data_IF_989576249326
#
_entry.id   IF_989576249326
#
_cell.length_a   1.000
_cell.length_b   1.000
_cell.length_c   1.000
_cell.angle_alpha   90.00
_cell.angle_beta   90.00
_cell.angle_gamma   90.00
#
_symmetry.space_group_name_H-M   'P 1'
#
loop_
_entity.id
_entity.type
_entity.pdbx_description
1 polymer ?
#
# COMPACT_ATOMS: atom_id res chain seq x y z
N UNK A 1 -43.64 17.42 -38.56
CA UNK A 1 -43.01 16.37 -37.37
C UNK A 1 -41.95 16.79 -36.59
N UNK A 2 -41.09 18.23 -37.97
CA UNK A 2 -39.91 18.91 -37.12
C UNK A 2 -40.34 19.57 -35.68
N UNK A 3 -41.28 20.46 -36.02
CA UNK A 3 -41.14 21.39 -34.63
C UNK A 3 -41.19 20.82 -33.08
N UNK A 4 -41.55 19.73 -33.08
CA UNK A 4 -41.61 18.67 -31.81
C UNK A 4 -40.40 18.23 -31.29
N UNK A 5 -39.44 17.88 -32.57
CA UNK A 5 -37.93 17.50 -32.15
C UNK A 5 -37.04 18.48 -31.90
N UNK A 6 -37.31 19.63 -32.40
CA UNK A 6 -36.52 20.97 -32.45
C UNK A 6 -37.49 21.49 -30.53
N UNK A 7 -38.34 21.58 -30.59
CA UNK A 7 -38.89 21.85 -28.72
C UNK A 7 -37.99 20.86 -27.79
N UNK A 8 -37.76 19.70 -27.82
CA UNK A 8 -37.33 18.67 -27.51
C UNK A 8 -36.17 18.56 -27.17
N UNK A 9 -35.24 19.18 -28.13
CA UNK A 9 -34.01 19.59 -27.99
C UNK A 9 -33.32 20.85 -27.31
N UNK A 10 -33.91 21.93 -27.52
CA UNK A 10 -34.48 23.14 -26.76
C UNK A 10 -34.27 23.27 -25.23
N UNK A 11 -35.80 22.28 -25.02
CA UNK A 11 -35.67 22.17 -23.62
C UNK A 11 -34.79 21.63 -23.06
N UNK A 12 -33.76 20.49 -23.71
CA UNK A 12 -32.81 19.50 -23.26
C UNK A 12 -31.66 20.58 -22.92
N UNK A 13 -31.63 21.40 -23.89
CA UNK A 13 -30.06 22.02 -23.81
C UNK A 13 -30.49 23.13 -22.50
N UNK A 14 -31.72 23.58 -22.38
CA UNK A 14 -31.91 24.31 -21.49
C UNK A 14 -31.81 24.00 -19.93
N UNK A 15 -32.29 22.41 -19.92
CA UNK A 15 -32.13 21.66 -18.62
C UNK A 15 -30.49 21.57 -18.31
N UNK A 16 -29.78 21.39 -19.58
CA UNK A 16 -28.47 20.96 -19.41
C UNK A 16 -27.77 22.66 -19.25
N UNK A 17 -28.14 24.00 -19.48
CA UNK A 17 -27.91 24.66 -19.29
C UNK A 17 -28.11 25.41 -17.70
N UNK A 18 -29.15 24.72 -17.58
CA UNK A 18 -29.67 25.03 -15.35
C UNK A 18 -28.55 24.30 -14.86
N UNK A 19 -28.23 23.12 -15.22
CA UNK A 19 -27.66 22.40 -14.25
C UNK A 19 -25.85 22.71 -14.69
N UNK A 20 -25.48 23.14 -16.05
CA UNK A 20 -24.33 24.06 -16.08
C UNK A 20 -24.53 25.29 -15.16
N UNK A 21 -25.03 26.06 -15.44
CA UNK A 21 -25.24 27.58 -14.63
C UNK A 21 -24.80 27.34 -13.02
N UNK A 22 -25.01 26.48 -12.35
CA UNK A 22 -24.75 26.75 -11.07
C UNK A 22 -23.40 26.52 -10.50
N UNK A 23 -22.38 26.09 -11.40
CA UNK A 23 -21.09 25.96 -11.51
C UNK A 23 -20.35 27.13 -11.46
N UNK A 24 -21.33 28.30 -12.32
CA UNK A 24 -20.55 29.64 -12.54
C UNK A 24 -21.05 30.90 -11.15
N UNK A 25 -22.07 30.50 -10.71
CA UNK A 25 -23.29 30.67 -9.91
C UNK A 25 -22.45 30.54 -8.19
N UNK A 26 -21.93 28.96 -8.11
CA UNK A 26 -21.14 28.57 -7.12
C UNK A 26 -19.68 29.14 -7.14
N UNK A 27 -19.01 29.41 -8.20
CA UNK A 27 -17.77 29.91 -8.27
C UNK A 27 -17.83 31.22 -7.89
N UNK A 28 -19.16 32.38 -8.27
CA UNK A 28 -18.86 33.63 -7.81
C UNK A 28 -19.09 33.49 -6.79
N UNK A 29 -19.69 32.50 -5.76
CA UNK A 29 -20.36 32.78 -4.38
C UNK A 29 -19.07 32.65 -3.56
N UNK A 30 -18.37 31.20 -4.23
CA UNK A 30 -17.09 30.83 -3.58
C UNK A 30 -16.44 31.94 -3.36
N UNK A 31 -16.15 32.60 -4.95
CA UNK A 31 -15.42 33.69 -4.81
C UNK A 31 -15.50 34.89 -3.84
N UNK A 32 -16.18 35.14 -3.75
CA UNK A 32 -16.95 36.45 -2.79
C UNK A 32 -16.49 36.04 -1.79
N UNK A 33 -16.99 34.24 -1.11
CA UNK A 33 -16.73 34.44 -0.07
C UNK A 33 -15.11 33.85 0.29
N UNK A 34 -14.23 33.69 -0.27
CA UNK A 34 -12.54 34.11 -0.43
C UNK A 34 -12.47 35.11 -0.39
N UNK A 35 -12.39 36.43 -1.25
CA UNK A 35 -12.58 37.81 -0.96
C UNK A 35 -12.93 38.66 0.27
N UNK A 36 -14.06 38.14 0.50
CA UNK A 36 -14.59 38.91 2.01
C UNK A 36 -13.80 37.91 3.50
N UNK A 37 -13.50 36.87 3.30
CA UNK A 37 -13.16 36.13 4.51
C UNK A 37 -11.38 35.95 4.05
N UNK A 38 -11.05 36.44 3.10
CA UNK A 38 -9.85 35.82 2.92
C UNK A 38 -8.69 35.76 4.08
N UNK A 39 -8.32 36.34 5.06
CA UNK A 39 -7.42 36.50 6.22
C UNK A 39 -7.85 35.38 7.10
N UNK A 40 -9.63 35.12 7.26
CA UNK A 40 -9.79 33.92 7.87
C UNK A 40 -9.19 32.68 7.35
N UNK A 41 -9.61 32.68 5.98
CA UNK A 41 -9.38 31.50 5.44
C UNK A 41 -8.17 31.05 5.21
N UNK A 42 -6.97 32.20 4.74
CA UNK A 42 -5.63 31.93 4.36
C UNK A 42 -5.24 31.63 6.07
N UNK A 43 -5.05 31.91 7.53
CA UNK A 43 -4.98 31.52 8.50
C UNK A 43 -5.89 29.89 8.71
N UNK A 44 -6.69 29.31 8.36
CA UNK A 44 -7.46 28.37 8.01
C UNK A 44 -6.39 27.53 7.47
N UNK A 45 -5.96 28.15 6.49
CA UNK A 45 -5.26 27.17 5.27
C UNK A 45 -3.93 26.64 5.41
N UNK A 46 -3.34 27.72 6.43
CA UNK A 46 -2.19 27.95 7.01
C UNK A 46 -1.79 27.00 8.34
N UNK A 47 -3.04 26.63 8.91
CA UNK A 47 -3.13 26.18 10.21
C UNK A 47 -3.98 24.69 9.72
N UNK A 48 -4.07 24.41 8.53
CA UNK A 48 -4.60 23.01 8.13
C UNK A 48 -3.07 21.94 8.84
N UNK A 49 -4.52 21.25 9.43
CA UNK A 49 -3.22 20.47 10.36
C UNK A 49 -2.57 19.50 9.02
N UNK A 50 -1.23 19.21 9.04
CA UNK A 50 -0.74 17.77 8.48
C UNK A 50 -1.03 16.66 8.87
N UNK A 51 -2.45 16.18 8.31
CA UNK A 51 -2.99 14.39 8.51
C UNK A 51 -1.73 13.28 8.04
N UNK A 52 -0.85 13.87 7.07
CA UNK A 52 -0.32 12.84 6.43
C UNK A 52 0.71 12.37 7.96
N UNK A 53 1.50 13.86 7.52
CA UNK A 53 2.63 13.50 8.76
C UNK A 53 2.23 12.83 10.16
N UNK A 54 1.45 13.45 10.66
CA UNK A 54 0.35 12.73 11.88
C UNK A 54 -0.08 11.29 11.70
N UNK A 55 -0.40 10.79 10.77
CA UNK A 55 -1.01 9.56 10.61
C UNK A 55 0.29 8.41 10.50
N UNK A 56 1.53 9.14 10.02
CA UNK A 56 2.52 8.46 9.82
C UNK A 56 3.91 8.42 11.88
N UNK A 57 2.81 8.99 12.06
CA UNK A 57 3.60 8.95 13.12
C UNK A 57 2.73 8.00 14.33
N UNK A 58 1.49 8.18 14.04
CA UNK A 58 0.38 6.89 14.80
C UNK A 58 1.11 5.65 14.44
N UNK A 59 0.69 5.62 13.01
CA UNK A 59 1.51 3.86 12.12
C UNK A 59 2.88 3.56 13.05
N UNK A 60 3.62 4.36 13.15
CA UNK A 60 5.03 4.07 14.02
C UNK A 60 4.83 3.81 15.09
N UNK A 61 4.07 4.77 16.21
CA UNK A 61 3.69 4.08 17.16
C UNK A 61 3.37 2.76 17.63
N UNK A 62 2.01 2.22 17.19
CA UNK A 62 1.37 1.60 17.01
C UNK A 62 2.94 0.12 16.59
N UNK A 63 3.05 0.04 15.38
CA UNK A 63 4.23 -0.62 15.29
C UNK A 63 5.14 -1.13 16.41
N UNK A 64 5.90 0.79 17.12
CA UNK A 64 6.88 -0.03 18.12
C UNK A 64 6.37 -0.98 19.15
N UNK A 65 5.12 -0.49 19.45
CA UNK A 65 4.31 -1.65 20.67
C UNK A 65 4.04 -2.78 19.51
N UNK A 66 3.45 -2.90 18.63
CA UNK A 66 3.72 -4.27 18.46
C UNK A 66 4.87 -5.49 18.33
N UNK A 67 5.72 -4.77 17.75
CA UNK A 67 7.44 -4.79 17.72
C UNK A 67 8.00 -4.94 19.29
N UNK A 68 7.93 -4.19 20.03
CA UNK A 68 7.84 -4.69 21.34
C UNK A 68 7.25 -6.42 21.54
N UNK A 69 6.40 -6.60 21.07
CA UNK A 69 5.86 -8.31 21.29
C UNK A 69 6.56 -8.90 20.60
N UNK A 70 7.44 -8.99 19.73
CA UNK A 70 8.37 -9.45 18.55
C UNK A 70 7.02 -10.23 17.61
N UNK A 71 5.93 -9.56 16.83
CA UNK A 71 4.55 -9.72 16.15
C UNK A 71 5.10 -9.44 14.64
N UNK A 72 6.20 -8.17 15.02
CA UNK A 72 6.57 -7.96 14.06
C UNK A 72 8.40 -7.11 13.57
N UNK A 73 9.09 -7.51 12.99
CA UNK A 73 10.58 -6.56 12.84
C UNK A 73 10.28 -5.16 12.07
N UNK A 74 10.37 -4.21 12.96
CA UNK A 74 10.31 -2.56 12.84
C UNK A 74 11.31 -2.01 13.33
N UNK A 75 12.03 -1.11 12.30
CA UNK A 75 13.12 -0.11 12.11
C UNK A 75 12.50 0.98 11.63
N UNK A 76 12.47 2.24 12.47
CA UNK A 76 11.42 3.66 12.28
C UNK A 76 12.48 4.10 10.90
N UNK A 77 14.22 3.92 10.36
CA UNK A 77 14.78 4.41 9.72
C UNK A 77 14.49 4.35 8.44
N UNK A 78 13.69 3.06 8.01
CA UNK A 78 13.22 2.74 6.82
C UNK A 78 11.96 3.17 6.15
N UNK A 79 11.49 3.90 7.36
CA UNK A 79 9.88 4.67 7.30
C UNK A 79 10.20 6.05 7.13
N UNK A 80 9.01 6.83 6.27
CA UNK A 80 8.55 8.16 5.56
C UNK A 80 6.99 7.98 5.80
N UNK A 81 7.11 9.63 5.43
CA UNK A 81 5.93 10.50 5.68
C UNK A 81 4.76 9.63 5.22
N UNK A 82 5.13 9.33 3.47
CA UNK A 82 4.37 8.49 2.95
C UNK A 82 3.77 6.62 2.80
N UNK A 83 4.76 6.13 3.28
CA UNK A 83 5.30 4.58 3.22
C UNK A 83 5.87 4.48 4.74
N UNK A 84 5.23 3.62 5.28
CA UNK A 84 5.85 3.23 6.83
C UNK A 84 5.91 1.89 6.29
N UNK A 85 7.34 1.21 6.82
CA UNK A 85 7.85 0.03 6.30
C UNK A 85 8.34 -1.31 7.66
N UNK A 86 7.90 -1.96 7.46
CA UNK A 86 7.88 -2.93 8.28
C UNK A 86 7.97 -4.50 7.89
N UNK A 87 8.52 -5.90 8.67
CA UNK A 87 8.91 -6.72 8.11
C UNK A 87 8.26 -7.93 9.17
N UNK A 88 7.40 -9.15 8.71
CA UNK A 88 7.27 -9.89 9.74
C UNK A 88 8.02 -11.11 9.49
N UNK A 89 8.35 -11.77 10.68
CA UNK A 89 9.22 -12.83 11.43
C UNK A 89 9.35 -13.89 10.30
N UNK A 90 8.17 -14.63 10.31
CA UNK A 90 7.27 -15.66 9.07
C UNK A 90 7.81 -15.46 7.71
N UNK A 91 7.86 -14.17 7.80
CA UNK A 91 8.15 -13.58 5.93
C UNK A 91 9.76 -13.82 5.62
N UNK A 92 10.28 -13.58 7.01
CA UNK A 92 11.88 -13.17 7.26
C UNK A 92 12.87 -14.75 6.87
N UNK A 93 11.59 -16.02 7.19
CA UNK A 93 12.05 -17.39 7.67
C UNK A 93 11.95 -17.95 6.26
N UNK A 94 11.08 -17.59 5.19
CA UNK A 94 10.35 -17.66 3.96
C UNK A 94 11.73 -17.02 2.64
N UNK A 95 11.86 -15.62 3.26
CA UNK A 95 12.55 -14.89 2.33
C UNK A 95 13.87 -14.07 3.00
N UNK A 96 14.96 -15.01 2.86
CA UNK A 96 15.95 -14.60 3.93
C UNK A 96 16.72 -13.44 3.23
N UNK A 97 17.40 -12.55 4.20
CA UNK A 97 18.49 -11.45 3.99
C UNK A 97 19.40 -11.95 2.99
N UNK A 98 19.03 -10.86 1.80
CA UNK A 98 20.67 -10.56 1.07
C UNK A 98 21.64 -10.28 1.61
N UNK A 99 22.91 -11.07 0.43
CA UNK A 99 24.09 -11.24 1.13
C UNK A 99 24.85 -9.85 1.11
N UNK A 100 25.77 -9.32 2.02
CA UNK A 100 26.33 -7.82 2.23
C UNK A 100 26.25 -7.43 0.78
N UNK A 101 26.92 -8.27 -0.10
CA UNK A 101 27.62 -7.32 -1.37
C UNK A 101 25.85 -7.06 -2.25
N UNK A 102 24.85 -7.16 -1.51
CA UNK A 102 23.65 -6.95 -2.54
C UNK A 102 22.31 -6.28 -1.02
N UNK A 103 22.83 -4.82 -1.18
CA UNK A 103 21.91 -4.39 -0.48
C UNK A 103 19.98 -4.22 -0.49
N UNK A 104 19.95 -4.72 -1.40
CA UNK A 104 18.55 -4.63 -2.53
C UNK A 104 18.12 -3.59 -2.34
N UNK A 105 16.46 -3.50 -2.51
CA UNK A 105 15.99 -1.98 -3.01
C UNK A 105 15.75 -0.83 -1.97
N UNK A 106 15.85 -0.99 -0.31
CA UNK A 106 15.80 -0.39 0.17
C UNK A 106 16.75 -0.40 1.52
N UNK A 107 18.29 -0.65 0.72
CA UNK A 107 19.41 -0.64 1.76
C UNK A 107 19.83 -1.21 3.24
N UNK A 108 18.57 -2.27 2.96
CA UNK A 108 18.51 -2.76 4.01
C UNK A 108 18.73 -4.68 4.26
N UNK A 109 19.28 -5.11 3.16
CA UNK A 109 19.46 -6.42 2.65
C UNK A 109 18.28 -6.88 2.80
N UNK A 110 17.06 -6.41 2.62
CA UNK A 110 15.24 -7.82 2.66
C UNK A 110 15.29 -7.66 1.00
N UNK A 111 14.93 -8.79 0.38
CA UNK A 111 14.02 -8.89 -1.02
C UNK A 111 12.88 -7.93 -0.55
N UNK A 112 12.20 -8.36 0.20
CA UNK A 112 11.04 -7.63 0.61
C UNK A 112 10.55 -6.59 1.76
N UNK A 113 9.31 -6.15 1.49
CA UNK A 113 8.82 -5.20 2.62
C UNK A 113 7.19 -5.15 2.72
N UNK A 114 6.52 -5.38 3.86
CA UNK A 114 5.49 -4.74 4.40
C UNK A 114 5.46 -3.20 4.24
N UNK A 115 4.62 -2.63 3.67
CA UNK A 115 4.46 -1.59 3.08
C UNK A 115 2.71 -0.47 3.74
N UNK A 116 2.62 0.30 4.46
CA UNK A 116 1.53 1.04 5.16
C UNK A 116 1.74 2.05 4.10
N UNK A 117 0.65 2.21 3.06
CA UNK A 117 0.58 3.63 2.44
C UNK A 117 -0.13 4.76 3.05
N UNK A 118 0.29 5.84 3.05
CA UNK A 118 -0.14 6.69 3.76
C UNK A 118 -0.19 8.45 2.84
N UNK A 119 -0.94 8.00 2.25
CA UNK A 119 -1.34 8.86 0.96
C UNK A 119 -2.68 8.88 0.45
N UNK A 120 -3.25 10.03 0.25
CA UNK A 120 -4.88 10.48 0.15
C UNK A 120 -5.24 9.57 -1.10
N UNK A 121 -7.19 10.12 -0.95
CA UNK A 121 -7.89 9.69 -2.18
C UNK A 121 -7.79 8.06 -1.45
N UNK A 122 -7.73 6.62 -2.79
CA UNK A 122 -7.84 5.52 -2.83
C UNK A 122 -7.05 4.31 -2.40
N UNK A 123 -5.83 5.24 -1.56
CA UNK A 123 -4.74 4.56 -1.27
C UNK A 123 -4.45 4.61 0.32
N UNK A 124 -5.51 5.35 1.18
CA UNK A 124 -5.54 5.56 2.36
C UNK A 124 -5.75 3.83 3.32
N UNK A 125 -5.30 3.97 4.42
CA UNK A 125 -5.56 2.48 5.20
C UNK A 125 -4.90 1.47 4.31
N UNK A 126 -3.82 1.19 3.51
CA UNK A 126 -3.57 -0.05 2.41
C UNK A 126 -2.19 -0.72 3.25
N UNK A 127 -2.12 -2.09 3.16
CA UNK A 127 -0.66 -2.57 3.75
C UNK A 127 -0.56 -3.65 2.39
N UNK A 128 0.52 -3.44 1.85
CA UNK A 128 1.55 -3.99 0.74
C UNK A 128 2.13 -4.84 0.86
N UNK A 129 2.29 -6.35 0.41
CA UNK A 129 3.52 -6.58 0.50
C UNK A 129 4.58 -6.76 -0.93
N UNK A 130 5.72 -6.05 -0.80
CA UNK A 130 5.74 -5.82 -1.77
C UNK A 130 7.56 -6.33 -2.34
N UNK A 131 8.24 -6.72 -3.08
CA UNK A 131 9.39 -7.28 -3.31
C UNK A 131 10.21 -6.12 -4.06
N UNK A 132 11.69 -6.41 -4.26
CA UNK A 132 12.55 -5.71 -5.20
C UNK A 132 13.06 -6.65 -6.03
N UNK A 133 13.32 -5.52 -7.43
CA UNK A 133 13.86 -6.49 -8.40
C UNK A 133 15.22 -6.36 -8.19
N UNK A 134 15.90 -5.74 -7.40
CA UNK A 134 17.52 -5.62 -6.77
C UNK A 134 17.51 -6.63 -5.82
N UNK A 135 17.72 -8.30 -6.66
CA UNK A 135 17.99 -9.06 -5.97
C UNK A 135 18.16 -10.01 -7.24
N UNK A 136 19.71 -11.33 -6.74
CA UNK A 136 19.77 -12.03 -7.64
C UNK A 136 19.15 -13.17 -8.28
N UNK A 137 19.13 -13.66 -9.16
CA UNK A 137 18.34 -13.98 -10.07
C UNK A 137 17.76 -15.02 -9.43
N UNK A 138 18.33 -16.29 -8.95
CA UNK A 138 17.86 -17.06 -8.56
C UNK A 138 16.37 -16.96 -7.41
N UNK A 139 16.98 -15.95 -6.87
CA UNK A 139 15.61 -15.16 -6.09
C UNK A 139 14.57 -14.43 -7.12
N UNK A 140 14.64 -13.71 -8.14
CA UNK A 140 13.83 -13.43 -8.84
C UNK A 140 13.26 -14.18 -9.26
N UNK A 141 13.92 -15.56 -9.80
CA UNK A 141 12.90 -16.63 -10.27
C UNK A 141 11.73 -16.84 -9.64
N UNK A 142 12.18 -17.01 -8.02
CA UNK A 142 11.26 -17.27 -7.26
C UNK A 142 10.08 -16.63 -7.02
N UNK A 143 10.64 -15.44 -7.01
CA UNK A 143 9.51 -14.76 -6.68
C UNK A 143 8.72 -14.09 -7.88
N UNK A 144 8.86 -14.22 -9.38
CA UNK A 144 8.09 -14.68 -10.32
C UNK A 144 6.84 -16.00 -10.40
N UNK A 145 7.40 -17.00 -9.99
CA UNK A 145 6.77 -17.96 -9.91
C UNK A 145 5.56 -17.98 -9.17
N UNK A 146 6.30 -17.61 -7.54
CA UNK A 146 5.38 -16.98 -6.41
C UNK A 146 3.74 -16.33 -7.19
N UNK A 147 4.60 -14.66 -7.89
CA UNK A 147 3.27 -13.78 -8.17
C UNK A 147 2.62 -14.91 -9.63
N UNK A 148 2.99 -15.79 -10.28
CA UNK A 148 2.46 -16.60 -10.75
C UNK A 148 0.80 -17.12 -10.53
N UNK A 149 1.79 -18.28 -9.06
CA UNK A 149 0.53 -19.16 -8.61
C UNK A 149 -0.22 -18.22 -7.86
N UNK A 150 0.30 -17.02 -7.11
CA UNK A 150 -0.61 -16.31 -6.96
C UNK A 150 -1.82 -15.22 -7.29
N UNK A 151 -1.62 -15.97 -8.81
CA UNK A 151 -2.82 -14.95 -9.65
C UNK A 151 -2.49 -13.26 -10.02
N UNK A 152 -1.27 -13.21 -9.77
CA UNK A 152 -0.48 -11.81 -9.81
C UNK A 152 -0.17 -11.54 -11.25
N UNK A 153 -1.00 -10.34 -11.77
CA UNK A 153 -0.13 -10.46 -13.49
C UNK A 153 1.43 -10.07 -13.51
N UNK A 154 2.02 -10.45 -14.39
CA UNK A 154 3.10 -10.38 -14.80
C UNK A 154 3.84 -9.26 -15.15
N UNK A 155 4.77 -8.77 -14.64
CA UNK A 155 5.35 -7.68 -14.76
C UNK A 155 6.43 -7.79 -15.95
N UNK A 156 7.09 -6.71 -16.50
CA UNK A 156 8.22 -6.69 -17.52
C UNK A 156 9.33 -7.16 -17.19
N UNK A 157 10.14 -7.71 -17.59
CA UNK A 157 10.79 -8.41 -17.42
C UNK A 157 12.26 -7.47 -16.49
N UNK A 158 12.32 -6.50 -16.69
CA UNK A 158 13.24 -5.46 -15.75
C UNK A 158 12.42 -4.80 -14.56
N UNK A 159 11.10 -5.43 -14.30
CA UNK A 159 10.76 -4.95 -12.68
C UNK A 159 11.96 -4.60 -11.93
N UNK A 160 11.63 -3.36 -11.03
CA UNK A 160 12.36 -2.93 -9.66
C UNK A 160 11.30 -3.09 -8.59
N UNK A 161 9.85 -2.60 -8.67
CA UNK A 161 9.46 -2.94 -7.37
C UNK A 161 7.84 -3.91 -7.74
N UNK A 162 7.46 -5.39 -7.36
CA UNK A 162 6.38 -5.92 -7.38
C UNK A 162 5.69 -5.82 -6.18
N UNK A 163 3.75 -5.62 -6.08
CA UNK A 163 3.12 -5.89 -4.93
C UNK A 163 2.46 -6.78 -5.64
N UNK A 164 2.62 -8.15 -4.06
CA UNK A 164 1.87 -9.09 -4.76
C UNK A 164 0.65 -9.51 -3.81
N UNK A 165 0.58 -8.40 -3.07
CA UNK A 165 -0.88 -8.73 -2.23
C UNK A 165 -1.15 -7.19 -1.44
N UNK A 166 -2.45 -7.39 -1.03
CA UNK A 166 -2.47 -6.12 -0.42
C UNK A 166 -3.75 -6.29 0.23
N UNK A 167 -4.06 -5.97 1.72
CA UNK A 167 -4.54 -5.81 2.62
C UNK A 167 -5.39 -4.68 3.14
N UNK A 168 -6.69 -4.33 3.71
CA UNK A 168 -6.90 -3.11 4.39
C UNK A 168 -7.43 -2.42 5.39
N UNK A 169 -6.34 -1.73 5.90
CA UNK A 169 -6.72 -1.31 7.21
C UNK A 169 -8.29 -0.61 7.26
N UNK A 170 -9.14 -1.38 7.83
CA UNK A 170 -10.66 -0.78 7.34
C UNK A 170 -11.12 0.11 8.34
N UNK A 171 -10.42 0.47 9.25
CA UNK A 171 -10.48 1.53 10.61
C UNK A 171 -9.71 2.91 9.88
N UNK A 172 -9.16 2.59 9.25
CA UNK A 172 -8.22 3.75 8.25
C UNK A 172 -8.53 4.05 7.26
N UNK A 173 -9.82 5.33 7.00
CA UNK A 173 -10.76 5.22 6.09
C UNK A 173 -10.62 6.65 5.66
N UNK A 174 -10.59 7.65 4.47
CA UNK A 174 -10.42 9.33 4.10
C UNK A 174 -11.15 9.74 5.56
N UNK A 175 -12.65 9.60 6.00
CA UNK A 175 -13.30 9.89 7.15
C UNK A 175 -12.35 9.92 8.35
N UNK A 176 -12.07 8.71 8.78
CA UNK A 176 -11.08 8.57 9.97
C UNK A 176 -9.83 10.18 9.62
N UNK A 177 -9.25 10.25 8.48
CA UNK A 177 -7.87 10.92 8.29
C UNK A 177 -8.55 12.47 8.39
N UNK A 178 -9.65 12.51 7.78
CA UNK A 178 -10.22 14.28 7.98
C UNK A 178 -10.64 14.51 9.84
N UNK A 179 -10.86 13.24 10.34
CA UNK A 179 -12.13 13.85 11.61
C UNK A 179 -10.49 13.48 12.54
N UNK A 180 -9.11 13.05 12.31
CA UNK A 180 -8.04 12.70 12.74
C UNK A 180 -7.94 13.80 13.79
N UNK A 181 -7.84 14.91 14.08
CA UNK A 181 -7.30 16.42 15.03
C UNK A 181 -8.29 15.94 15.96
N UNK A 182 -9.71 16.18 15.15
CA UNK A 182 -10.55 15.84 16.48
C UNK A 182 -10.67 14.84 17.06
N UNK A 183 -10.65 13.91 16.62
CA UNK A 183 -10.27 12.37 17.77
C UNK A 183 -9.26 12.71 18.49
N UNK A 184 -8.13 12.80 18.17
CA UNK A 184 -7.31 13.77 19.21
C UNK A 184 -7.34 14.17 20.33
N UNK A 185 -8.14 15.11 19.79
CA UNK A 185 -8.37 16.39 21.12
C UNK A 185 -9.58 15.84 22.02
N UNK A 186 -10.06 14.90 21.42
CA UNK A 186 -11.42 14.28 22.38
C UNK A 186 -11.35 12.77 23.17
N UNK A 187 -10.34 11.80 21.59
CA UNK A 187 -10.33 10.49 22.55
C UNK A 187 -8.34 10.60 23.06
N UNK A 188 -7.87 11.39 22.72
CA UNK A 188 -6.38 11.35 23.30
C UNK A 188 -5.35 10.57 22.24
N UNK A 189 -4.49 10.73 22.52
CA UNK A 189 -3.17 10.07 21.18
C UNK A 189 -3.10 8.47 21.83
N UNK A 190 -3.40 7.96 23.16
CA UNK A 190 -2.61 7.23 23.12
C UNK A 190 -3.87 5.77 22.97
N UNK A 191 -5.19 6.60 23.10
CA UNK A 191 -6.51 5.82 22.40
C UNK A 191 -6.65 5.33 21.03
N UNK A 192 -6.35 6.64 20.86
CA UNK A 192 -6.01 6.78 18.82
C UNK A 192 -4.99 5.74 18.12
N UNK A 193 -3.72 5.48 19.00
CA UNK A 193 -2.82 4.46 18.92
C UNK A 193 -3.38 3.40 18.89
N UNK A 194 -4.10 2.88 20.17
CA UNK A 194 -4.42 1.63 20.60
C UNK A 194 -5.56 1.32 19.11
N UNK A 195 -6.30 2.01 19.00
CA UNK A 195 -7.14 1.49 17.88
C UNK A 195 -6.84 1.34 16.42
N UNK A 196 -5.81 2.10 16.19
CA UNK A 196 -5.04 1.67 14.74
C UNK A 196 -4.38 0.23 15.22
N UNK A 197 -3.40 0.33 16.70
CA UNK A 197 -2.66 -1.46 16.71
C UNK A 197 -3.73 -2.27 16.36
N UNK A 198 -4.82 -2.21 17.41
CA UNK A 198 -6.02 -3.21 17.34
C UNK A 198 -5.94 -3.69 15.84
N UNK A 199 -5.91 -3.04 14.99
CA UNK A 199 -6.49 -3.22 13.45
C UNK A 199 -5.69 -3.53 12.82
N UNK A 200 -4.36 -3.60 12.98
CA UNK A 200 -2.83 -3.43 12.21
C UNK A 200 -2.92 -4.91 13.13
N UNK A 201 -2.77 -5.80 14.37
CA UNK A 201 -2.73 -6.96 14.92
C UNK A 201 -4.00 -7.89 14.22
N UNK A 202 -5.05 -7.67 13.62
CA UNK A 202 -6.04 -8.46 12.78
C UNK A 202 -5.45 -8.59 11.57
N UNK A 203 -5.35 -7.77 11.25
CA UNK A 203 -4.43 -7.86 9.82
C UNK A 203 -3.26 -8.53 9.47
N UNK A 204 -2.11 -8.19 10.61
CA UNK A 204 -1.20 -9.43 10.79
C UNK A 204 -1.59 -10.80 10.81
N UNK A 205 -3.01 -10.88 11.67
CA UNK A 205 -3.02 -12.67 11.87
C UNK A 205 -3.27 -12.97 10.55
N UNK A 206 -4.37 -12.34 9.41
CA UNK A 206 -4.60 -12.74 8.24
C UNK A 206 -3.75 -12.26 7.33
N UNK A 207 -2.15 -12.21 7.43
CA UNK A 207 -1.51 -11.79 6.54
C UNK A 207 -0.26 -12.97 6.69
N UNK A 208 -0.64 -13.27 7.75
CA UNK A 208 0.30 -14.64 8.65
C UNK A 208 -0.47 -16.39 8.18
N UNK A 209 -1.77 -16.03 7.98
CA UNK A 209 -2.14 -17.43 7.64
C UNK A 209 -1.55 -17.33 6.02
N UNK A 210 -1.56 -16.53 5.33
CA UNK A 210 -0.98 -16.42 4.10
C UNK A 210 0.32 -17.19 4.04
N UNK A 211 0.77 -16.62 5.09
CA UNK A 211 2.20 -17.10 4.90
C UNK A 211 2.47 -18.47 5.09
N UNK A 212 1.98 -19.43 5.42
CA UNK A 212 1.78 -20.76 5.16
C UNK A 212 1.27 -21.04 3.96
N UNK A 213 0.26 -20.39 2.83
CA UNK A 213 0.83 -20.94 1.71
C UNK A 213 1.65 -20.73 1.06
N UNK A 214 2.30 -19.35 1.34
CA UNK A 214 3.69 -19.25 0.09
C UNK A 214 4.77 -20.05 0.37
N UNK A 215 4.67 -20.83 1.82
CA UNK A 215 5.92 -21.82 2.03
C UNK A 215 5.48 -22.86 1.50
N UNK A 216 4.46 -23.40 1.36
CA UNK A 216 3.66 -24.49 -0.13
C UNK A 216 4.26 -24.02 -1.39
N UNK A 217 4.50 -22.65 -1.77
CA UNK A 217 4.86 -22.67 -2.97
C UNK A 217 6.67 -22.27 -3.02
N UNK A 218 6.91 -22.10 -1.83
CA UNK A 218 8.54 -22.51 -1.85
C UNK A 218 8.86 -23.87 -1.84
N UNK A 219 8.29 -24.60 -1.18
CA UNK A 219 8.71 -26.02 -1.32
C UNK A 219 8.58 -26.73 -2.55
N UNK A 220 7.31 -26.40 -3.01
CA UNK A 220 6.98 -27.05 -3.95
C UNK A 220 8.29 -26.76 -5.24
N UNK A 221 8.33 -24.90 -5.20
CA UNK A 221 9.53 -24.89 -6.22
C UNK A 221 11.24 -25.51 -6.04
N UNK A 222 11.23 -25.07 -4.71
CA UNK A 222 12.46 -26.48 -4.79
C UNK A 222 12.46 -27.64 -5.10
N UNK A 223 11.28 -28.47 -5.06
CA UNK A 223 10.98 -29.63 -5.12
C UNK A 223 11.66 -29.60 -6.92
N UNK A 224 10.91 -28.56 -7.46
CA UNK A 224 11.15 -28.60 -8.91
C UNK A 224 12.49 -28.25 -9.85
N UNK A 225 13.31 -27.76 -9.10
CA UNK A 225 14.50 -27.13 -9.47
C UNK A 225 15.57 -28.43 -9.15
N UNK A 226 15.54 -29.53 -7.98
CA UNK A 226 16.06 -29.91 -7.81
C UNK A 226 15.72 -31.61 -8.57
N UNK A 227 14.61 -31.89 -9.29
CA UNK A 227 13.85 -32.84 -10.19
C UNK A 227 14.47 -32.32 -11.23
N UNK A 228 14.90 -31.20 -11.78
CA UNK A 228 15.40 -30.51 -12.64
C UNK A 228 16.75 -31.00 -13.16
N UNK A 229 17.70 -30.45 -12.01
CA UNK A 229 18.98 -31.09 -12.03
C UNK A 229 18.94 -32.31 -12.02
N UNK A 230 18.81 -32.96 -11.22
CA UNK A 230 18.28 -34.54 -11.46
C UNK A 230 18.61 -35.29 -13.08
N UNK A 231 17.78 -34.71 -13.59
CA UNK A 231 17.29 -34.65 -14.61
C UNK A 231 18.14 -34.35 -15.74
N UNK A 232 18.73 -33.10 -15.61
CA UNK A 232 19.81 -32.91 -16.37
C UNK A 232 20.97 -33.37 -16.11
N UNK A 233 21.51 -33.93 -15.30
CA UNK A 233 22.98 -34.59 -14.77
C UNK A 233 22.79 -36.03 -15.40
N UNK A 234 21.26 -36.27 -15.37
CA UNK A 234 21.07 -37.98 -15.97
C UNK A 234 21.40 -38.03 -17.43
N UNK A 235 20.87 -36.54 -18.16
CA UNK A 235 20.97 -36.79 -19.75
C UNK A 235 23.03 -36.86 -20.30
N UNK A 236 23.17 -35.92 -19.51
CA UNK A 236 24.38 -35.81 -19.93
C UNK A 236 25.29 -36.93 -19.04
N UNK A 237 24.89 -37.81 -18.13
CA UNK A 237 25.66 -38.76 -18.35
C UNK A 237 25.39 -40.12 -19.55
N UNK A 238 24.31 -39.78 -19.97
CA UNK A 238 23.87 -40.69 -21.05
C UNK A 238 24.48 -40.04 -22.37
N UNK A 239 25.15 -38.93 -22.44
CA UNK A 239 25.61 -38.05 -23.84
C UNK A 239 27.53 -38.70 -23.76
N UNK A 240 27.75 -39.14 -22.70
CA UNK A 240 29.15 -39.57 -22.69
C UNK A 240 29.32 -41.07 -22.57
N UNK A 241 28.72 -41.75 -23.37
CA UNK A 241 28.47 -43.19 -23.78
C UNK A 241 28.51 -42.92 -25.27
#
# INVERSE_FOLDING_TARGET
>A
MEKKVYYLIKDYVDILRRDVGMDDEIKEIVRKIYQQHKEALDLIFENIPDNLSLMSELYIEALEQISKENEIIFDPKYSGKSIVRFQIPEFTDLFPDLPLSHPGGWSNHKMYAFEILNKGGNSVGKIKLVFTGKIPEENKKFVEELMLTTGVKKKKENWEWWNVAEWKINKVNMRFIEELYTKLENEGRDQVVKEIKKSLEKILKDIKEKASEYEKIKNNFILKSENSIINLEKTNVNLIE
#
